data_IF_298335375831
#
_entry.id   IF_298335375831
#
_cell.length_a   1.000
_cell.length_b   1.000
_cell.length_c   1.000
_cell.angle_alpha   90.00
_cell.angle_beta   90.00
_cell.angle_gamma   90.00
#
_symmetry.space_group_name_H-M   'P 1'
#
loop_
_entity.id
_entity.type
_entity.pdbx_description
1 polymer ?
#
# COMPACT_ATOMS: atom_id res chain seq x y z
N UNK A 1 -8.93 -1.41 -17.64
CA UNK A 1 -8.92 -1.02 -16.07
C UNK A 1 -9.95 -1.64 -15.62
N UNK A 2 -11.20 -1.81 -15.86
CA UNK A 2 -11.96 -2.22 -15.27
C UNK A 2 -12.13 -3.52 -14.49
N UNK A 3 -11.62 -4.79 -15.24
CA UNK A 3 -11.12 -6.20 -15.02
C UNK A 3 -10.33 -5.64 -14.15
N UNK A 4 -8.72 -4.98 -14.02
CA UNK A 4 -7.79 -5.14 -13.06
C UNK A 4 -8.91 -4.37 -11.71
N UNK A 5 -9.34 -3.15 -11.62
CA UNK A 5 -10.05 -2.65 -10.36
C UNK A 5 -11.19 -4.36 -9.57
N UNK A 6 -12.02 -5.03 -10.81
CA UNK A 6 -12.81 -6.21 -10.05
C UNK A 6 -12.03 -6.88 -9.33
N UNK A 7 -10.54 -7.11 -9.57
CA UNK A 7 -9.40 -8.02 -9.81
C UNK A 7 -8.84 -8.00 -8.46
N UNK A 8 -8.63 -6.18 -7.90
CA UNK A 8 -7.93 -5.84 -6.91
C UNK A 8 -9.23 -5.69 -5.95
N UNK A 9 -10.22 -5.29 -5.81
CA UNK A 9 -11.44 -5.52 -5.32
C UNK A 9 -11.63 -6.86 -4.51
N UNK A 10 -12.02 -7.84 -5.17
CA UNK A 10 -11.99 -9.29 -5.14
C UNK A 10 -11.09 -9.48 -4.39
N UNK A 11 -9.89 -9.61 -4.56
CA UNK A 11 -8.78 -9.93 -3.93
C UNK A 11 -9.11 -9.01 -2.59
N UNK A 12 -9.25 -7.75 -2.08
CA UNK A 12 -9.59 -6.85 -0.67
C UNK A 12 -10.64 -7.73 0.03
N UNK A 13 -11.75 -8.19 -0.61
CA UNK A 13 -12.98 -9.12 -0.15
C UNK A 13 -12.49 -10.14 0.74
N UNK A 14 -11.53 -10.77 0.15
CA UNK A 14 -10.58 -12.59 0.10
C UNK A 14 -9.44 -11.98 1.29
N UNK A 15 -8.82 -10.91 1.70
CA UNK A 15 -7.83 -10.69 2.54
C UNK A 15 -8.02 -9.71 3.41
N UNK A 16 -9.56 -9.14 4.28
CA UNK A 16 -9.80 -8.08 4.99
C UNK A 16 -8.70 -7.11 6.18
N UNK A 17 -7.77 -8.30 6.52
CA UNK A 17 -6.67 -8.29 7.14
C UNK A 17 -5.67 -7.38 6.44
N UNK A 18 -5.85 -7.25 5.81
CA UNK A 18 -5.13 -6.54 4.44
C UNK A 18 -3.87 -7.24 3.98
N UNK A 19 -3.61 -6.46 2.76
CA UNK A 19 -2.38 -7.36 1.95
C UNK A 19 -1.38 -5.98 0.96
N UNK A 20 -0.86 -6.75 0.46
CA UNK A 20 0.38 -5.76 -0.45
C UNK A 20 0.31 -6.50 -1.95
N UNK A 21 -0.09 -6.28 -3.20
CA UNK A 21 0.15 -6.93 -4.33
C UNK A 21 0.42 -6.27 -5.76
N UNK A 22 1.42 -7.22 -6.06
CA UNK A 22 2.03 -6.82 -7.40
C UNK A 22 1.12 -7.16 -8.49
N UNK A 23 0.73 -6.01 -9.02
CA UNK A 23 -0.18 -6.01 -10.21
C UNK A 23 -0.05 -6.80 -11.35
N UNK A 24 1.38 -7.05 -11.88
CA UNK A 24 1.79 -7.19 -12.80
C UNK A 24 2.19 -9.18 -12.66
N UNK A 25 2.08 -9.68 -11.69
CA UNK A 25 2.18 -11.17 -10.76
C UNK A 25 0.80 -11.41 -10.25
N UNK A 26 0.34 -10.26 -10.19
CA UNK A 26 -0.93 -10.59 -8.88
C UNK A 26 -0.31 -11.55 -7.95
N UNK A 27 0.79 -11.58 -7.38
CA UNK A 27 1.20 -12.35 -6.54
C UNK A 27 1.34 -10.90 -5.32
N UNK A 28 1.36 -11.71 -4.18
CA UNK A 28 1.05 -10.73 -2.94
C UNK A 28 3.01 -10.99 -2.53
N UNK A 29 3.23 -9.70 -2.03
CA UNK A 29 4.37 -9.26 -1.45
C UNK A 29 4.38 -9.63 0.14
N UNK A 30 5.46 -10.42 0.70
CA UNK A 30 5.48 -10.82 2.16
C UNK A 30 6.36 -10.16 2.62
N UNK A 31 7.49 -9.80 2.03
CA UNK A 31 8.82 -9.34 2.55
C UNK A 31 9.46 -7.95 2.18
N UNK A 32 10.00 -7.05 3.05
CA UNK A 32 10.59 -5.92 2.50
C UNK A 32 9.40 -4.66 3.48
N UNK A 33 9.88 -3.40 3.26
CA UNK A 33 9.40 -2.51 3.52
C UNK A 33 7.97 -1.91 2.80
N UNK A 34 6.95 -1.68 3.03
CA UNK A 34 5.88 -1.12 2.10
C UNK A 34 5.83 0.77 2.45
N UNK A 35 5.80 1.14 1.76
CA UNK A 35 5.68 2.97 1.88
C UNK A 35 5.00 3.18 1.07
N UNK A 36 3.78 4.15 1.75
CA UNK A 36 2.70 4.56 0.97
C UNK A 36 3.22 5.80 -0.34
N UNK A 37 2.52 5.96 -1.24
CA UNK A 37 2.74 7.55 -2.36
C UNK A 37 1.57 8.44 -1.28
N UNK A 38 2.44 9.75 -1.15
CA UNK A 38 1.31 10.62 -0.99
C UNK A 38 0.00 10.79 -1.65
N UNK A 39 0.26 10.92 -3.04
CA UNK A 39 -0.86 10.88 -4.21
C UNK A 39 -2.03 9.92 -4.02
N UNK A 40 -2.04 9.23 -3.12
CA UNK A 40 -2.79 7.78 -3.06
C UNK A 40 -3.57 8.05 -1.77
N UNK A 41 -2.77 8.89 -0.81
CA UNK A 41 -3.30 8.82 0.25
C UNK A 41 -5.06 8.97 0.09
N UNK A 42 -6.24 8.44 1.35
CA UNK A 42 -7.22 8.97 1.45
C UNK A 42 -7.87 8.59 0.62
N UNK A 43 -7.34 7.16 -0.02
CA UNK A 43 -8.46 6.54 -1.58
C UNK A 43 -8.67 5.22 -0.37
N UNK A 44 -10.49 5.49 -0.33
CA UNK A 44 -10.78 4.15 0.18
C UNK A 44 -12.48 3.45 -0.62
N UNK A 45 -12.65 2.39 -0.87
CA UNK A 45 -13.99 2.04 -1.19
C UNK A 45 -13.24 1.28 -2.61
N UNK A 46 -14.38 0.90 -3.67
CA UNK A 46 -13.51 0.67 -4.75
C UNK A 46 -13.52 1.52 -5.79
N UNK A 47 -14.43 2.44 -5.72
CA UNK A 47 -14.43 3.83 -6.49
C UNK A 47 -13.04 4.67 -6.56
N UNK A 48 -12.10 3.96 -5.19
CA UNK A 48 -10.88 4.52 -5.45
C UNK A 48 -9.70 4.25 -6.06
N UNK A 49 -10.19 2.90 -6.59
CA UNK A 49 -9.27 1.92 -7.13
C UNK A 49 -8.41 2.13 -8.30
N UNK A 50 -9.61 3.21 -9.57
CA UNK A 50 -8.96 4.17 -10.65
C UNK A 50 -7.88 4.89 -10.64
N UNK A 51 -7.97 5.51 -9.61
CA UNK A 51 -7.26 6.14 -9.05
C UNK A 51 -5.84 6.27 -8.71
N UNK A 52 -5.86 4.97 -7.83
CA UNK A 52 -4.50 3.61 -6.89
C UNK A 52 -4.05 2.99 -7.84
N UNK A 53 -5.00 2.55 -8.66
CA UNK A 53 -4.17 1.19 -9.65
C UNK A 53 -3.41 2.24 -10.77
N UNK A 54 -3.89 3.23 -11.23
CA UNK A 54 -3.40 3.96 -12.22
C UNK A 54 -1.76 4.72 -11.69
N UNK A 55 -1.61 5.74 -10.38
CA UNK A 55 -0.82 5.86 -10.08
C UNK A 55 0.27 4.19 -9.62
N UNK A 56 -0.29 3.22 -9.36
CA UNK A 56 0.64 2.01 -9.23
C UNK A 56 1.39 2.12 -10.73
N UNK A 57 0.45 1.80 -11.25
CA UNK A 57 0.79 1.27 -12.59
C UNK A 57 2.18 2.34 -13.02
N UNK A 58 2.61 3.50 -12.86
CA UNK A 58 3.07 4.56 -13.51
C UNK A 58 4.49 4.41 -12.43
N UNK A 59 4.30 3.73 -11.33
CA UNK A 59 5.45 3.72 -10.47
C UNK A 59 6.19 1.89 -9.98
N UNK A 60 5.50 1.66 -9.46
CA UNK A 60 5.85 0.59 -9.11
C UNK A 60 4.87 -0.72 -8.60
N UNK A 61 3.91 -0.42 -9.54
CA UNK A 61 2.76 -1.37 -9.93
C UNK A 61 2.51 -2.64 -8.32
N UNK A 62 2.45 -1.65 -7.64
CA UNK A 62 2.12 -2.65 -6.20
C UNK A 62 1.18 -1.72 -5.35
N UNK A 63 0.34 -2.58 -5.07
CA UNK A 63 -1.05 -1.82 -4.26
C UNK A 63 -1.26 -2.28 -2.69
N UNK A 64 -1.21 -1.94 -1.74
CA UNK A 64 -1.79 -2.19 -1.27
C UNK A 64 -3.22 -1.83 -0.23
N UNK A 65 -3.80 -2.66 0.25
CA UNK A 65 -4.90 -2.56 1.07
C UNK A 65 -5.12 -2.92 2.75
N UNK A 66 -5.71 -2.30 3.55
CA UNK A 66 -5.97 -2.36 4.70
C UNK A 66 -7.39 -1.44 5.13
N UNK A 67 -7.81 -2.65 6.10
CA UNK A 67 -8.99 -2.25 7.15
C UNK A 67 -8.41 -1.32 7.95
N UNK A 68 -8.84 0.14 8.29
CA UNK A 68 -8.42 1.05 9.37
C UNK A 68 -10.17 0.44 9.87
N UNK A 69 -9.65 0.17 11.70
CA UNK A 69 -10.76 -0.08 12.65
C UNK A 69 -11.26 0.70 12.84
N UNK A 70 -10.90 2.14 13.04
CA UNK A 70 -11.30 2.95 13.73
C UNK A 70 -12.42 3.75 13.37
N UNK A 71 -12.75 3.77 11.53
CA UNK A 71 -13.94 4.34 11.45
C UNK A 71 -14.36 3.22 10.17
N UNK A 72 -14.12 2.01 10.02
CA UNK A 72 -14.27 0.70 9.68
C UNK A 72 -14.20 0.76 7.89
N UNK A 73 -12.91 2.17 7.18
CA UNK A 73 -13.07 2.08 5.78
C UNK A 73 -12.16 1.11 5.30
N UNK A 74 -11.85 0.33 4.12
CA UNK A 74 -10.87 0.05 3.73
C UNK A 74 -10.29 0.86 2.65
N UNK A 75 -9.47 1.42 3.08
CA UNK A 75 -8.21 2.14 2.03
C UNK A 75 -7.57 1.25 1.31
N UNK A 76 -7.15 1.59 -0.24
CA UNK A 76 -6.14 1.45 -0.67
C UNK A 76 -5.16 2.58 -1.19
N UNK A 77 -3.94 2.16 -0.98
CA UNK A 77 -2.39 3.01 -1.72
C UNK A 77 -1.80 2.24 -2.48
N UNK A 78 -1.18 3.49 -3.69
CA UNK A 78 -0.17 2.73 -4.68
C UNK A 78 1.06 3.12 -3.31
N UNK A 79 1.82 1.60 -3.42
CA UNK A 79 3.19 1.66 -2.40
C UNK A 79 4.12 1.13 -3.16
N UNK A 80 5.32 1.60 -2.66
CA UNK A 80 6.78 1.54 -3.06
C UNK A 80 7.24 -0.20 -2.13
N UNK A 81 7.95 -0.73 -2.39
CA UNK A 81 8.72 -2.14 -1.40
C UNK A 81 10.14 -1.46 -1.20
N UNK A 82 10.76 -1.63 -0.01
CA UNK A 82 11.79 -1.49 -0.14
C UNK A 82 12.53 -2.56 0.68
N UNK A 83 13.74 -3.01 0.31
CA UNK A 83 14.53 -4.75 0.90
C UNK A 83 14.47 -4.16 2.84
N UNK A 84 14.47 -4.86 3.22
CA UNK A 84 14.50 -4.59 4.64
C UNK A 84 15.77 -3.96 5.19
N UNK A 85 17.00 -4.33 4.70
CA UNK A 85 18.19 -3.89 4.98
C UNK A 85 18.45 -2.33 4.77
N UNK A 86 17.16 -1.72 3.61
CA UNK A 86 17.16 -0.17 2.99
C UNK A 86 16.01 0.72 3.99
N UNK A 87 15.56 0.20 5.49
CA UNK A 87 14.72 0.96 6.31
C UNK A 87 15.16 2.69 6.08
N UNK A 88 16.58 2.81 6.70
CA UNK A 88 16.78 3.97 6.38
C UNK A 88 16.17 5.16 5.03
N UNK A 89 16.39 4.23 3.72
CA UNK A 89 16.04 4.81 2.93
C UNK A 89 14.47 5.02 2.39
N UNK A 90 13.94 3.83 3.10
CA UNK A 90 11.99 3.61 2.91
C UNK A 90 11.18 4.84 4.22
N UNK A 91 12.36 5.10 5.08
CA UNK A 91 12.34 6.16 6.46
C UNK A 91 12.32 7.62 5.42
N UNK A 92 13.51 7.85 5.06
CA UNK A 92 13.38 9.31 4.24
C UNK A 92 12.44 9.36 3.26
N UNK A 93 12.61 8.10 2.20
CA UNK A 93 10.98 8.32 1.41
C UNK A 93 9.60 8.81 1.98
N UNK A 94 9.39 8.00 2.37
CA UNK A 94 8.10 8.04 3.59
C UNK A 94 8.01 9.40 4.00
N UNK A 95 9.57 10.50 4.51
CA UNK A 95 9.17 11.75 4.88
C UNK A 95 8.64 12.85 3.41
N UNK A 96 9.18 12.03 2.98
CA UNK A 96 9.04 12.96 1.31
C UNK A 96 7.51 12.64 1.25
N UNK A 97 7.03 11.95 1.29
CA UNK A 97 5.30 11.46 0.86
C UNK A 97 4.50 11.44 2.13
N UNK A 98 4.63 12.38 3.19
CA UNK A 98 4.09 12.57 3.92
C UNK A 98 3.47 11.59 4.93
N UNK A 99 4.11 10.59 4.86
CA UNK A 99 3.50 9.46 6.06
C UNK A 99 3.92 9.59 7.13
N UNK A 100 2.65 9.18 7.85
CA UNK A 100 3.01 8.88 9.43
C UNK A 100 2.94 7.84 9.82
N UNK A 101 3.42 6.72 9.05
CA UNK A 101 3.83 5.49 9.40
C UNK A 101 4.14 4.53 8.04
N UNK A 102 4.90 3.52 8.52
CA UNK A 102 5.34 2.52 6.95
C UNK A 102 4.95 1.14 7.25
N UNK A 103 5.03 0.42 6.63
CA UNK A 103 4.65 -1.52 7.08
C UNK A 103 6.13 -2.08 6.63
N UNK A 104 6.03 -2.73 7.58
CA UNK A 104 7.35 -3.74 7.83
C UNK A 104 6.42 -5.24 7.32
N UNK A 105 5.85 -5.60 5.89
CA UNK A 105 5.66 -6.81 5.54
C UNK A 105 6.53 -7.74 6.28
N UNK A 106 7.45 -8.20 6.06
CA UNK A 106 8.48 -9.49 6.67
C UNK A 106 8.25 -9.78 8.06
N UNK A 107 8.12 -8.68 9.63
CA UNK A 107 8.06 -8.98 10.68
C UNK A 107 6.18 -8.38 11.33
N UNK A 108 5.64 -8.16 9.89
CA UNK A 108 4.11 -7.54 10.23
C UNK A 108 4.06 -6.58 10.93
N UNK A 109 4.90 -5.38 11.24
CA UNK A 109 4.93 -4.55 12.12
C UNK A 109 4.68 -3.38 11.19
N UNK A 110 3.76 -2.48 12.03
CA UNK A 110 3.87 -0.66 11.96
C UNK A 110 4.97 0.08 12.36
N UNK A 111 5.70 0.59 11.56
CA UNK A 111 6.93 1.53 11.72
C UNK A 111 6.41 2.96 12.10
N UNK A 112 6.30 3.80 12.95
CA UNK A 112 6.18 5.29 13.20
C UNK A 112 6.89 6.29 12.58
N UNK A 113 7.02 7.27 11.75
CA UNK A 113 7.70 7.96 11.49
C UNK A 113 7.61 9.03 12.33
N UNK A 114 8.35 9.16 12.77
CA UNK A 114 8.41 10.61 14.11
C UNK A 114 8.85 11.64 13.39
N UNK A 115 8.50 12.81 13.69
CA UNK A 115 8.64 14.47 13.14
C UNK A 115 9.68 14.59 13.62
N UNK A 116 11.24 15.00 12.75
CA UNK A 116 12.69 15.72 13.52
C UNK A 116 12.07 16.94 13.84
#
# INVERSE_FOLDING_TARGET
MDKLIDRVWEYSINNPDGFTLNLESFKEIKFGIAVAFEETQNSFGKESLQKVISHALENNKTVGGWLNVENEKFYFDSVRIFENKDLKTAIEFAKQQKQIAIFDLTNLKEITITKG
#
